data_IF_214279644290
#
_entry.id   IF_214279644290
#
_cell.length_a   1.000
_cell.length_b   1.000
_cell.length_c   1.000
_cell.angle_alpha   90.00
_cell.angle_beta   90.00
_cell.angle_gamma   90.00
#
_symmetry.space_group_name_H-M   'P 1'
#
loop_
_entity.id
_entity.type
_entity.pdbx_description
1 polymer ?
#
# COMPACT_ATOMS: atom_id res chain seq x y z
N UNK A 1 -27.24 -10.11 8.92
CA UNK A 1 -25.68 -9.38 9.17
C UNK A 1 -25.80 -8.52 9.70
N UNK A 2 -24.82 -8.67 11.05
CA UNK A 2 -24.67 -7.28 11.66
C UNK A 2 -23.43 -6.01 11.16
N UNK A 3 -23.80 -4.97 10.65
CA UNK A 3 -22.86 -4.17 10.17
C UNK A 3 -22.17 -3.57 11.53
N UNK A 4 -20.65 -3.24 11.30
CA UNK A 4 -20.15 -2.56 11.97
C UNK A 4 -20.25 -1.26 11.91
N UNK A 5 -21.26 -0.12 13.07
CA UNK A 5 -21.48 1.29 12.51
C UNK A 5 -20.08 1.65 12.50
N UNK A 6 -20.29 2.87 11.75
CA UNK A 6 -19.17 3.64 11.26
C UNK A 6 -18.41 4.39 12.49
N UNK A 7 -19.24 4.63 13.78
CA UNK A 7 -18.69 4.90 14.91
C UNK A 7 -17.38 4.07 15.56
N UNK A 8 -18.37 2.51 15.14
CA UNK A 8 -17.33 1.12 15.84
C UNK A 8 -15.98 1.23 15.25
N UNK A 9 -16.27 1.67 13.56
CA UNK A 9 -14.99 1.72 12.53
C UNK A 9 -14.05 2.61 13.11
N UNK A 10 -14.29 3.85 13.42
CA UNK A 10 -13.77 4.89 13.94
C UNK A 10 -12.40 4.61 14.92
N UNK A 11 -13.05 3.62 15.87
CA UNK A 11 -12.31 2.61 16.77
C UNK A 11 -11.36 1.77 16.76
N UNK A 12 -11.58 0.95 15.00
CA UNK A 12 -11.40 -0.42 14.62
C UNK A 12 -10.09 0.10 13.92
N UNK A 13 -8.99 0.99 14.51
CA UNK A 13 -8.02 1.39 13.62
C UNK A 13 -6.27 1.34 14.08
N UNK A 14 -5.71 0.58 13.45
CA UNK A 14 -4.21 0.47 14.00
C UNK A 14 -3.75 1.43 14.21
N UNK A 15 -2.89 0.76 15.11
CA UNK A 15 -2.26 2.02 15.96
C UNK A 15 -1.01 2.65 14.69
N UNK A 16 -0.21 1.82 14.32
CA UNK A 16 0.83 2.37 13.16
C UNK A 16 0.37 3.07 11.84
N UNK A 17 -0.29 2.60 11.04
CA UNK A 17 -1.25 2.75 9.47
C UNK A 17 -2.56 2.91 9.71
N UNK A 18 -3.56 3.12 10.92
CA UNK A 18 -4.56 4.02 11.35
C UNK A 18 -5.48 3.36 9.97
N UNK A 19 -5.23 2.47 9.50
CA UNK A 19 -6.14 1.44 8.58
C UNK A 19 -7.09 0.22 9.18
N UNK A 20 -7.85 0.18 9.52
CA UNK A 20 -8.98 -0.75 9.49
C UNK A 20 -8.16 -1.64 10.16
N UNK A 21 -8.82 -2.21 11.49
CA UNK A 21 -8.18 -3.57 11.56
C UNK A 21 -8.47 -5.19 11.19
N UNK A 22 -8.91 -5.09 9.95
CA UNK A 22 -8.85 -6.00 9.13
C UNK A 22 -8.52 -6.90 8.62
N UNK A 23 -7.21 -6.59 8.68
CA UNK A 23 -5.60 -7.75 7.76
C UNK A 23 -5.22 -8.12 9.33
N UNK A 24 -5.02 -9.48 9.03
CA UNK A 24 -4.73 -10.51 10.20
C UNK A 24 -3.27 -10.74 10.02
N UNK A 25 -2.23 -10.95 10.80
CA UNK A 25 -2.79 -10.99 12.26
C UNK A 25 -2.81 -9.79 13.01
N UNK A 26 -3.75 -9.78 14.03
CA UNK A 26 -3.68 -8.38 14.85
C UNK A 26 -3.01 -8.32 15.94
N UNK A 27 -2.53 -7.56 16.45
CA UNK A 27 -1.69 -7.74 17.68
C UNK A 27 -1.99 -6.92 18.28
N UNK A 28 -2.15 -6.99 20.01
CA UNK A 28 -2.34 -5.86 20.90
C UNK A 28 -1.19 -5.67 21.59
N UNK A 29 -0.38 -3.98 21.44
CA UNK A 29 0.34 -4.03 22.31
C UNK A 29 0.00 -3.92 23.70
N UNK A 30 0.97 -3.66 24.70
CA UNK A 30 0.74 -3.27 26.09
C UNK A 30 1.51 -2.09 26.51
N UNK A 31 2.60 -2.04 25.59
CA UNK A 31 3.05 -0.28 25.82
C UNK A 31 2.14 0.85 25.26
N UNK A 32 1.71 0.75 24.12
CA UNK A 32 0.86 1.89 23.36
C UNK A 32 -0.37 1.45 23.63
N UNK A 33 -0.68 0.44 24.26
CA UNK A 33 -2.36 0.49 24.62
C UNK A 33 -3.32 0.62 23.30
N UNK A 34 -2.72 -0.08 22.62
CA UNK A 34 -3.81 -1.02 20.87
C UNK A 34 -3.63 -1.70 20.30
N UNK A 35 -3.90 -1.79 19.35
CA UNK A 35 -4.04 -3.00 18.23
C UNK A 35 -3.26 -2.31 16.74
N UNK A 36 -2.04 -3.22 16.50
CA UNK A 36 -1.60 -2.99 15.07
C UNK A 36 -1.98 -4.54 14.26
N UNK A 37 -2.19 -3.71 13.02
CA UNK A 37 -2.60 -4.60 11.87
C UNK A 37 -1.12 -6.04 11.27
N UNK A 38 -1.23 -7.09 10.98
CA UNK A 38 -0.85 -7.66 9.81
C UNK A 38 -0.30 -7.23 8.72
N UNK A 39 -0.37 -5.33 8.42
CA UNK A 39 0.34 -4.92 7.19
C UNK A 39 1.68 -4.37 8.02
N UNK A 40 1.66 -4.49 9.18
CA UNK A 40 2.91 -3.16 10.19
C UNK A 40 3.54 -4.15 10.46
N UNK A 41 5.05 -4.19 10.77
CA UNK A 41 5.80 -4.20 11.43
C UNK A 41 5.36 -4.70 13.23
N UNK A 42 5.81 -5.77 13.61
CA UNK A 42 5.98 -5.83 15.35
C UNK A 42 6.48 -5.69 16.16
N UNK A 43 7.14 -5.15 17.41
CA UNK A 43 8.12 -4.77 18.03
C UNK A 43 7.61 -4.87 19.16
N UNK A 44 8.42 -5.19 20.08
CA UNK A 44 8.11 -4.51 21.67
C UNK A 44 7.19 -5.54 22.27
N UNK A 45 6.69 -5.35 23.93
CA UNK A 45 5.99 -5.76 24.23
C UNK A 45 4.38 -6.41 23.38
N UNK A 46 4.31 -7.19 22.68
CA UNK A 46 2.67 -7.45 22.00
C UNK A 46 2.38 -8.90 21.89
N UNK A 47 0.90 -8.91 21.94
CA UNK A 47 0.36 -10.44 22.02
C UNK A 47 -1.02 -10.60 20.80
N UNK A 48 -0.52 -11.57 20.01
CA UNK A 48 -1.35 -11.68 19.00
C UNK A 48 -3.20 -12.13 19.75
N UNK A 49 -3.94 -11.18 18.95
CA UNK A 49 -5.38 -10.92 19.71
C UNK A 49 -6.09 -11.73 18.81
N UNK A 50 -6.06 -13.54 19.45
CA UNK A 50 -6.80 -14.45 18.02
C UNK A 50 -8.08 -13.96 19.07
N UNK A 51 -8.62 -13.35 19.75
CA UNK A 51 -9.93 -13.53 20.18
C UNK A 51 -11.01 -12.32 19.26
N UNK A 52 -10.08 -11.20 19.29
CA UNK A 52 -10.28 -10.44 18.06
C UNK A 52 -10.60 -10.60 16.66
N UNK A 53 -9.49 -11.68 16.16
CA UNK A 53 -9.58 -12.46 14.84
C UNK A 53 -10.51 -13.28 15.04
N UNK A 54 -10.98 -13.84 15.69
CA UNK A 54 -12.00 -14.26 15.52
C UNK A 54 -13.53 -14.60 15.63
N UNK A 55 -13.79 -13.63 16.27
CA UNK A 55 -15.00 -12.59 16.34
C UNK A 55 -14.90 -11.97 15.32
N UNK A 56 -14.28 -11.21 14.27
CA UNK A 56 -14.20 -10.58 13.37
C UNK A 56 -14.32 -10.90 12.46
N UNK A 57 -14.32 -12.38 12.09
CA UNK A 57 -14.27 -13.36 10.99
C UNK A 57 -15.45 -13.04 10.04
N UNK A 58 -16.58 -12.62 10.63
CA UNK A 58 -17.81 -12.72 10.39
C UNK A 58 -18.55 -11.07 10.21
N UNK A 59 -17.55 -11.09 10.45
CA UNK A 59 -17.81 -8.80 10.20
C UNK A 59 -17.42 -8.43 8.67
N UNK A 60 -18.25 -7.41 8.21
CA UNK A 60 -17.07 -7.12 6.93
C UNK A 60 -16.83 -5.64 7.24
N UNK A 61 -15.64 -4.96 6.81
CA UNK A 61 -14.75 -3.96 6.72
C UNK A 61 -14.82 -3.35 5.66
N UNK A 62 -15.05 -1.85 5.58
CA UNK A 62 -14.79 -0.99 4.34
C UNK A 62 -13.02 -1.33 3.88
N UNK A 63 -12.86 -1.49 2.54
CA UNK A 63 -11.40 -1.53 1.76
C UNK A 63 -11.09 -0.42 2.39
N UNK A 64 -9.21 -0.27 2.86
CA UNK A 64 -8.71 0.76 3.48
C UNK A 64 -8.58 1.59 2.17
N UNK A 65 -9.21 1.80 1.01
CA UNK A 65 -8.71 2.39 -0.10
C UNK A 65 -10.21 3.28 -0.12
N UNK A 66 -10.90 3.15 0.62
CA UNK A 66 -12.45 3.92 0.63
C UNK A 66 -12.16 5.36 0.28
N UNK A 67 -11.34 5.59 0.98
CA UNK A 67 -11.75 7.42 0.43
C UNK A 67 -10.57 7.63 -0.72
N UNK A 68 -10.52 7.04 -1.55
CA UNK A 68 -10.21 7.20 -2.80
C UNK A 68 -10.90 6.42 -3.80
N UNK A 69 -12.58 6.10 -3.28
CA UNK A 69 -13.35 5.60 -3.87
C UNK A 69 -13.54 3.99 -3.84
N UNK A 70 -13.37 3.28 -3.40
CA UNK A 70 -13.51 1.74 -3.30
C UNK A 70 -14.55 1.54 -2.32
N UNK A 71 -15.62 1.05 -3.06
CA UNK A 71 -16.93 0.56 -1.96
C UNK A 71 -17.19 -0.87 -1.56
N UNK A 72 -16.46 -1.54 -1.77
CA UNK A 72 -15.81 -2.75 -1.36
C UNK A 72 -16.11 -2.87 0.06
N UNK A 73 -16.75 -4.14 0.68
CA UNK A 73 -16.83 -4.33 2.27
C UNK A 73 -17.41 -5.67 2.66
N UNK A 74 -15.61 -6.19 2.69
CA UNK A 74 -15.14 -7.52 2.78
C UNK A 74 -15.08 -8.17 4.31
N UNK A 75 -15.11 -9.37 4.04
CA UNK A 75 -14.51 -10.17 4.89
C UNK A 75 -12.74 -9.99 5.61
N UNK A 76 -12.16 -10.51 6.45
CA UNK A 76 -10.95 -10.80 6.67
C UNK A 76 -9.91 -11.08 5.73
N UNK A 77 -10.79 -12.60 5.68
CA UNK A 77 -10.05 -13.22 4.42
C UNK A 77 -9.79 -12.94 3.46
N UNK A 78 -10.59 -12.00 2.83
CA UNK A 78 -10.78 -11.54 1.39
C UNK A 78 -9.55 -10.15 1.54
N UNK A 79 -9.83 -9.82 2.42
CA UNK A 79 -9.31 -8.02 2.73
C UNK A 79 -7.51 -8.32 1.80
N UNK A 80 -6.60 -9.61 2.28
CA UNK A 80 -5.50 -9.12 1.68
C UNK A 80 -5.54 -9.35 0.00
N UNK A 81 -5.85 -10.64 -0.77
CA UNK A 81 -6.59 -10.63 -1.62
C UNK A 81 -6.55 -9.09 -2.54
N UNK A 82 -7.92 -8.61 -1.76
CA UNK A 82 -8.27 -7.61 -2.31
C UNK A 82 -8.01 -6.35 -2.46
N UNK A 83 -7.39 -5.88 -1.71
CA UNK A 83 -6.15 -5.17 -1.32
C UNK A 83 -5.04 -4.76 -2.32
N UNK A 84 -4.67 -6.06 -2.71
CA UNK A 84 -3.39 -6.77 -4.13
C UNK A 84 -3.82 -6.27 -5.44
N UNK A 85 -5.07 -5.84 -5.53
CA UNK A 85 -5.49 -5.95 -6.86
C UNK A 85 -6.70 -4.50 -6.83
N UNK A 86 -6.73 -4.23 -5.95
CA UNK A 86 -7.83 -2.82 -5.81
C UNK A 86 -7.18 -1.79 -6.58
N UNK A 87 -8.74 -1.38 -7.69
CA UNK A 87 -8.11 -0.01 -8.68
C UNK A 87 -8.01 1.33 -7.81
N UNK A 88 -8.21 1.22 -7.00
CA UNK A 88 -8.02 2.18 -5.66
C UNK A 88 -6.99 2.40 -5.08
N UNK A 89 -6.07 1.38 -5.38
CA UNK A 89 -5.09 1.52 -4.15
C UNK A 89 -3.62 2.50 -5.02
N UNK A 90 -2.93 3.04 -3.52
CA UNK A 90 -2.37 3.94 -4.22
C UNK A 90 -0.73 3.51 -4.14
N UNK A 91 0.24 3.65 -5.01
CA UNK A 91 1.18 3.41 -4.87
C UNK A 91 2.38 4.65 -4.32
N UNK A 92 3.54 4.41 -3.80
CA UNK A 92 4.72 5.47 -3.60
C UNK A 92 5.39 5.61 -4.82
N UNK A 93 6.26 7.03 -4.92
CA UNK A 93 6.55 6.95 -6.23
C UNK A 93 7.65 6.17 -6.49
N UNK A 94 7.80 5.50 -7.77
CA UNK A 94 8.75 4.45 -7.85
C UNK A 94 9.99 5.44 -7.63
N UNK A 95 10.42 6.31 -7.64
CA UNK A 95 11.78 7.38 -8.19
C UNK A 95 11.78 7.67 -6.33
N UNK A 96 11.02 7.73 -5.36
CA UNK A 96 11.59 7.96 -4.20
C UNK A 96 12.78 7.31 -3.38
N UNK A 97 13.36 6.41 -4.03
CA UNK A 97 14.71 5.44 -3.45
C UNK A 97 15.83 6.28 -4.37
N UNK A 98 16.18 7.46 -5.18
CA UNK A 98 17.00 7.88 -5.70
C UNK A 98 16.17 9.62 -5.78
N UNK A 99 15.22 9.85 -5.72
CA UNK A 99 15.16 11.45 -5.49
C UNK A 99 14.02 11.82 -4.64
N UNK A 100 13.66 11.28 -3.36
CA UNK A 100 13.50 11.51 -2.10
C UNK A 100 11.77 11.70 -2.83
N UNK A 101 11.40 11.43 -3.67
CA UNK A 101 10.08 12.28 -4.19
C UNK A 101 8.97 11.23 -2.85
N UNK A 102 8.34 12.28 -2.50
CA UNK A 102 7.15 11.90 -1.23
C UNK A 102 5.62 12.01 -2.20
N UNK A 103 5.71 11.74 -3.95
CA UNK A 103 4.27 11.69 -4.31
C UNK A 103 3.93 10.20 -4.14
N UNK A 104 2.47 10.55 -3.52
CA UNK A 104 1.97 8.79 -3.51
C UNK A 104 0.09 9.42 -4.17
N UNK A 105 -0.13 8.44 -5.20
CA UNK A 105 -1.68 8.24 -6.11
C UNK A 105 -1.84 7.13 -6.65
N UNK A 106 -2.85 7.54 -7.18
CA UNK A 106 -3.03 6.17 -7.89
C UNK A 106 -2.04 5.89 -9.59
N UNK A 107 -2.03 4.46 -9.81
CA UNK A 107 -1.73 4.34 -10.89
C UNK A 107 -1.69 5.30 -12.61
N UNK A 108 -3.31 5.37 -12.71
CA UNK A 108 -3.49 6.38 -13.45
C UNK A 108 -3.04 7.83 -13.59
N UNK A 109 -2.54 8.41 -12.13
CA UNK A 109 -2.21 9.22 -12.34
C UNK A 109 -0.28 9.11 -12.13
N UNK A 110 0.12 8.36 -11.82
CA UNK A 110 1.58 7.60 -12.38
C UNK A 110 2.21 8.51 -13.46
N UNK A 111 1.94 8.34 -14.41
CA UNK A 111 2.56 8.94 -15.98
C UNK A 111 2.86 10.35 -16.33
N UNK A 112 1.75 10.98 -15.67
CA UNK A 112 1.91 12.61 -15.68
C UNK A 112 2.48 12.84 -14.65
N UNK A 113 2.59 12.29 -12.89
CA UNK A 113 3.47 12.81 -12.55
C UNK A 113 4.92 12.75 -12.48
N UNK A 114 5.28 11.60 -12.92
CA UNK A 114 6.60 11.22 -13.99
C UNK A 114 6.85 12.06 -15.22
N UNK A 115 6.30 12.40 -15.98
CA UNK A 115 6.08 13.41 -16.80
C UNK A 115 6.61 15.01 -16.94
N UNK A 116 5.99 15.38 -15.45
CA UNK A 116 6.09 16.57 -14.54
C UNK A 116 7.41 16.84 -13.97
N UNK A 117 7.46 15.84 -12.98
CA UNK A 117 8.61 15.97 -12.06
C UNK A 117 9.96 15.05 -11.94
N UNK A 118 9.84 13.83 -12.97
CA UNK A 118 10.58 13.16 -13.28
C UNK A 118 10.85 12.84 -14.70
N UNK A 119 10.63 13.42 -15.43
CA UNK A 119 11.15 13.45 -16.79
C UNK A 119 12.07 12.35 -17.36
N UNK A 120 13.73 12.57 -16.85
CA UNK A 120 14.86 11.74 -16.81
C UNK A 120 14.43 10.91 -16.74
N UNK A 121 13.53 10.31 -15.69
CA UNK A 121 13.48 8.75 -15.59
C UNK A 121 12.20 8.30 -16.31
N UNK A 122 11.67 8.85 -17.42
CA UNK A 122 10.86 8.51 -18.26
C UNK A 122 11.54 7.84 -19.65
N UNK A 123 10.91 6.41 -20.06
CA UNK A 123 11.03 5.76 -21.09
C UNK A 123 10.26 6.26 -22.29
N UNK A 124 10.74 6.85 -23.40
CA UNK A 124 9.62 7.68 -24.41
C UNK A 124 9.89 6.36 -25.71
N UNK A 125 11.04 6.24 -26.10
CA UNK A 125 11.67 5.40 -27.07
C UNK A 125 11.72 4.17 -26.81
N UNK A 126 11.38 3.23 -26.03
CA UNK A 126 11.49 2.13 -25.78
C UNK A 126 13.13 1.87 -26.02
N UNK A 127 13.53 2.73 -25.77
CA UNK A 127 15.64 2.42 -25.90
C UNK A 127 15.56 3.43 -24.65
N UNK A 128 16.56 2.75 -23.79
CA UNK A 128 17.68 3.03 -22.58
C UNK A 128 19.09 2.67 -22.43
N UNK A 129 19.74 3.30 -22.25
CA UNK A 129 20.95 3.04 -22.04
C UNK A 129 21.26 2.88 -20.94
N UNK A 130 22.17 1.73 -20.69
CA UNK A 130 22.81 0.88 -19.79
C UNK A 130 24.04 1.09 -19.88
N UNK A 131 24.36 1.80 -18.32
CA UNK A 131 25.98 2.65 -17.47
C UNK A 131 26.31 1.43 -16.82
N UNK A 132 26.94 0.92 -16.94
CA UNK A 132 27.57 -0.16 -16.95
C UNK A 132 28.85 0.22 -15.91
N UNK A 133 29.23 1.46 -15.46
CA UNK A 133 30.10 1.65 -15.00
C UNK A 133 30.01 2.55 -13.94
N UNK A 134 28.89 3.21 -13.38
CA UNK A 134 28.73 3.19 -12.26
C UNK A 134 27.91 2.51 -10.86
N UNK A 135 27.76 2.65 -9.47
CA UNK A 135 26.89 1.90 -8.62
C UNK A 135 26.07 3.18 -8.48
N UNK A 136 24.74 2.55 -8.87
CA UNK A 136 23.27 3.14 -9.04
C UNK A 136 22.27 2.35 -9.02
N UNK A 137 21.06 2.35 -8.57
CA UNK A 137 19.61 1.92 -8.14
C UNK A 137 18.82 2.91 -8.81
N UNK A 138 18.04 2.78 -9.95
CA UNK A 138 17.52 3.69 -9.95
C UNK A 138 16.32 3.41 -11.02
N UNK A 139 14.63 3.70 -10.99
CA UNK A 139 13.97 3.00 -11.36
C UNK A 139 13.11 4.34 -12.60
N UNK A 140 12.58 4.12 -13.83
CA UNK A 140 12.12 4.01 -14.78
C UNK A 140 11.27 3.57 -15.20
N UNK A 141 9.87 4.83 -15.47
CA UNK A 141 8.62 4.45 -15.44
C UNK A 141 8.74 4.07 -17.10
N UNK A 142 8.44 3.53 -17.60
CA UNK A 142 8.07 2.77 -19.20
C UNK A 142 6.34 2.63 -19.62
N UNK A 143 6.15 3.63 -20.59
CA UNK A 143 4.43 3.46 -20.88
C UNK A 143 4.73 2.23 -22.21
N UNK A 144 3.98 1.70 -22.12
CA UNK A 144 3.90 0.39 -23.73
C UNK A 144 2.23 0.19 -23.80
N UNK A 145 1.76 0.44 -24.52
CA UNK A 145 0.13 0.09 -24.94
C UNK A 145 -0.55 0.32 -23.77
N UNK A 146 -0.44 1.58 -23.41
CA UNK A 146 -1.46 2.00 -22.19
C UNK A 146 -1.22 1.39 -21.00
N UNK A 147 -0.26 0.00 -20.93
CA UNK A 147 0.52 -0.53 -19.59
C UNK A 147 1.82 0.47 -19.04
N UNK A 148 1.53 0.60 -17.65
CA UNK A 148 2.85 0.93 -17.09
C UNK A 148 3.86 -0.06 -16.67
N UNK A 149 5.10 -0.05 -17.17
CA UNK A 149 6.60 -0.94 -16.36
C UNK A 149 7.18 0.10 -15.43
N UNK A 150 7.96 -0.25 -14.64
CA UNK A 150 8.79 -0.32 -14.05
C UNK A 150 10.53 -1.10 -14.17
N UNK A 151 11.02 0.02 -14.86
CA UNK A 151 12.27 -1.00 -15.32
C UNK A 151 13.58 -0.67 -14.17
N UNK A 152 14.02 -1.61 -13.63
CA UNK A 152 15.00 -1.05 -12.55
C UNK A 152 15.90 -1.81 -12.96
N UNK A 153 17.00 -0.34 -12.97
CA UNK A 153 18.53 -0.51 -13.62
C UNK A 153 19.28 -0.52 -11.99
N UNK A 154 20.06 -1.75 -11.40
CA UNK A 154 21.07 -1.73 -10.76
C UNK A 154 22.11 -2.32 -10.97
N UNK A 155 23.52 -1.49 -10.70
CA UNK A 155 24.49 -2.48 -10.97
C UNK A 155 25.20 -1.79 -9.72
N UNK A 156 25.24 -3.17 -8.98
CA UNK A 156 26.44 -3.33 -7.65
C UNK A 156 27.56 -3.48 -7.51
#
# INVERSE_FOLDING_TARGET
MSFVTNQQLQKLRCLKCRKYLSYFPIYQSYDQQGCICGRCSVEGNVERNTIYEEVTTIQKFPCCYDVNGCLDSLYPDEVPIHEKICKFRTYDCPSNTTSKCKWRGLVKDMWDHFQRHHAIYTIKNNEFEIDLVGNYSENYLLNVEDELYIVNQSNP
#
